data_IF_215468960676
#
_entry.id   IF_215468960676
#
_cell.length_a   1.000
_cell.length_b   1.000
_cell.length_c   1.000
_cell.angle_alpha   90.00
_cell.angle_beta   90.00
_cell.angle_gamma   90.00
#
_symmetry.space_group_name_H-M   'P 1'
#
loop_
_entity.id
_entity.type
_entity.pdbx_description
1 polymer ?
#
# COMPACT_ATOMS: atom_id res chain seq x y z
N UNK A 1 -4.97 -11.29 6.73
CA UNK A 1 -5.07 -10.71 6.66
C UNK A 1 -6.52 -9.30 6.54
N UNK A 2 -7.51 -9.85 5.67
CA UNK A 2 -8.94 -9.40 5.43
C UNK A 2 -9.39 -9.49 7.27
N UNK A 3 -8.96 -10.48 7.88
CA UNK A 3 -9.55 -10.19 9.46
C UNK A 3 -9.38 -9.26 10.10
N UNK A 4 -8.66 -8.08 9.96
CA UNK A 4 -7.84 -7.30 10.22
C UNK A 4 -8.99 -5.81 9.96
N UNK A 5 -8.77 -6.01 8.73
CA UNK A 5 -9.73 -4.74 8.19
C UNK A 5 -11.24 -4.65 8.98
N UNK A 6 -11.43 -6.02 9.40
CA UNK A 6 -13.33 -6.26 9.32
C UNK A 6 -13.04 -6.00 11.50
N UNK A 7 -12.16 -5.50 11.91
CA UNK A 7 -11.96 -5.34 13.12
C UNK A 7 -13.01 -3.77 13.45
N UNK A 8 -13.99 -3.99 14.19
CA UNK A 8 -15.16 -2.48 14.41
C UNK A 8 -14.12 -1.34 15.02
N UNK A 9 -12.87 -0.97 15.31
CA UNK A 9 -12.34 -0.29 15.73
C UNK A 9 -11.02 0.07 14.19
N UNK A 10 -11.19 -0.52 13.47
CA UNK A 10 -10.55 0.34 12.26
C UNK A 10 -11.55 0.16 11.32
N UNK A 11 -11.29 1.67 10.31
CA UNK A 11 -12.15 2.24 9.37
C UNK A 11 -11.48 2.07 8.46
N UNK A 12 -11.67 2.00 7.21
CA UNK A 12 -10.65 1.59 5.99
C UNK A 12 -12.02 2.18 5.05
N UNK A 13 -11.39 3.68 3.98
CA UNK A 13 -12.12 4.11 3.19
C UNK A 13 -11.85 3.49 1.59
N UNK A 14 -11.25 2.48 1.52
CA UNK A 14 -11.43 1.59 0.31
C UNK A 14 -10.07 0.42 0.42
N UNK A 15 -10.88 -1.23 0.93
CA UNK A 15 -10.39 -2.47 1.19
C UNK A 15 -9.84 -2.66 0.29
N UNK A 16 -9.76 -2.54 -0.99
CA UNK A 16 -8.31 -2.80 -2.39
C UNK A 16 -7.33 -2.45 -1.88
N UNK A 17 -7.05 -0.91 -1.24
CA UNK A 17 -5.77 -0.26 -1.29
C UNK A 17 -5.22 -1.16 -0.47
N UNK A 18 -6.14 -1.25 1.02
CA UNK A 18 -5.33 -1.83 2.32
C UNK A 18 -5.31 -3.10 2.19
N UNK A 19 -5.44 -3.81 1.26
CA UNK A 19 -5.62 -5.60 1.24
C UNK A 19 -3.93 -5.36 0.85
N UNK A 20 -3.82 -4.78 -0.66
CA UNK A 20 -3.03 -4.34 -1.56
C UNK A 20 -1.42 -4.22 -0.56
N UNK A 21 -1.44 -3.22 0.25
CA UNK A 21 -0.57 -2.54 1.05
C UNK A 21 -0.39 -3.67 1.75
N UNK A 22 -1.18 -4.55 2.81
CA UNK A 22 -0.89 -5.38 3.50
C UNK A 22 0.12 -6.55 2.91
N UNK A 23 -0.42 -7.05 1.38
CA UNK A 23 0.45 -7.86 0.79
C UNK A 23 1.69 -7.46 0.58
N UNK A 24 1.67 -6.41 -0.08
CA UNK A 24 3.25 -5.64 -0.43
C UNK A 24 4.01 -5.98 0.72
N UNK A 25 3.39 -5.28 1.87
CA UNK A 25 4.23 -5.43 3.46
C UNK A 25 4.48 -6.30 3.63
N UNK A 26 3.53 -7.62 3.58
CA UNK A 26 4.11 -9.05 4.12
C UNK A 26 5.27 -9.26 2.67
N UNK A 27 5.00 -8.95 1.57
CA UNK A 27 5.93 -9.84 0.45
C UNK A 27 7.43 -9.39 0.27
N UNK A 28 7.03 -7.66 0.44
CA UNK A 28 8.83 -7.10 -0.26
C UNK A 28 9.68 -6.08 0.96
N UNK A 29 9.21 -6.50 1.64
CA UNK A 29 9.73 -5.92 3.28
C UNK A 29 10.28 -4.80 2.90
N UNK A 30 9.25 -4.41 2.41
CA UNK A 30 8.76 -2.80 2.63
C UNK A 30 8.36 -1.50 3.84
N UNK A 31 8.66 -0.20 4.13
CA UNK A 31 7.57 -0.14 5.43
C UNK A 31 6.08 0.34 5.06
N UNK A 32 5.09 -0.06 5.86
CA UNK A 32 3.77 -0.21 5.62
C UNK A 32 3.39 0.83 4.80
N UNK A 33 3.65 2.30 5.43
CA UNK A 33 3.45 3.27 4.26
C UNK A 33 3.85 4.04 3.14
N UNK A 34 5.52 3.23 2.69
CA UNK A 34 4.99 2.69 0.95
C UNK A 34 5.30 1.66 0.38
N UNK A 35 4.06 0.31 1.09
CA UNK A 35 3.24 -0.68 0.66
C UNK A 35 2.19 0.30 0.41
N UNK A 36 1.17 1.20 1.25
CA UNK A 36 -0.13 1.97 1.37
C UNK A 36 0.32 2.99 0.04
N UNK A 37 1.32 3.64 -0.02
CA UNK A 37 1.52 4.82 -1.28
C UNK A 37 1.55 3.72 -2.80
N UNK A 38 2.01 2.79 -2.41
CA UNK A 38 2.60 1.99 -3.89
C UNK A 38 0.84 1.32 -4.22
N UNK A 39 0.34 0.61 -3.31
CA UNK A 39 -1.59 0.59 -3.48
C UNK A 39 -2.27 1.48 -3.72
N UNK A 40 -1.79 2.64 -3.30
CA UNK A 40 -2.76 4.09 -3.63
C UNK A 40 -2.49 4.19 -5.20
N UNK A 41 -1.05 3.81 -5.81
CA UNK A 41 -0.79 3.75 -7.22
C UNK A 41 -1.26 2.71 -7.72
N UNK A 42 -1.27 1.53 -7.61
CA UNK A 42 -1.81 0.80 -8.16
C UNK A 42 -3.06 0.56 -8.38
N UNK A 43 -4.05 0.95 -7.52
CA UNK A 43 -5.45 0.82 -7.48
C UNK A 43 -6.51 1.60 -7.98
N UNK A 44 -5.90 3.55 -7.90
CA UNK A 44 -6.80 4.27 -8.19
C UNK A 44 -5.72 5.17 -9.44
N UNK A 45 -4.57 4.90 -9.52
CA UNK A 45 -3.82 5.22 -10.70
C UNK A 45 -2.91 6.34 -10.31
N UNK A 46 -3.22 6.83 -8.50
CA UNK A 46 -2.71 8.28 -8.13
C UNK A 46 -1.16 8.18 -8.58
N UNK A 47 -0.18 9.41 -8.85
CA UNK A 47 0.32 9.90 -8.79
C UNK A 47 1.23 9.98 -7.51
N UNK A 48 2.09 9.07 -7.25
CA UNK A 48 2.75 9.27 -6.17
C UNK A 48 4.30 10.42 -6.18
N UNK A 49 4.49 11.23 -5.94
CA UNK A 49 5.39 12.25 -5.76
C UNK A 49 6.53 12.15 -4.65
N UNK A 50 8.04 11.83 -4.25
CA UNK A 50 8.40 11.43 -3.61
C UNK A 50 10.48 11.66 -3.56
N UNK A 51 11.17 12.08 -2.58
CA UNK A 51 12.50 12.14 -2.87
C UNK A 51 12.79 10.78 -1.95
N UNK A 52 12.42 10.33 -1.41
CA UNK A 52 12.74 8.29 -1.08
C UNK A 52 13.12 7.69 -2.50
N UNK A 53 14.74 6.98 -2.91
CA UNK A 53 15.00 6.58 -3.66
C UNK A 53 14.86 5.30 -3.66
N UNK A 54 14.41 4.43 -2.59
CA UNK A 54 13.94 3.11 -2.35
C UNK A 54 12.21 2.93 -2.93
N UNK A 55 11.03 4.23 -2.52
CA UNK A 55 10.27 3.90 -2.71
C UNK A 55 10.12 4.58 -4.39
N UNK A 56 10.83 5.09 -4.95
CA UNK A 56 10.63 5.55 -6.42
C UNK A 56 11.03 4.15 -7.08
N UNK A 57 11.72 2.75 -6.50
CA UNK A 57 11.97 1.76 -7.42
C UNK A 57 10.92 0.94 -6.93
N UNK A 58 10.26 0.96 -5.84
CA UNK A 58 8.98 -0.01 -5.81
C UNK A 58 8.28 0.69 -6.92
N UNK A 59 7.65 2.20 -6.60
CA UNK A 59 6.44 2.28 -7.86
C UNK A 59 7.26 2.34 -9.12
N UNK A 60 7.91 1.74 -9.60
CA UNK A 60 8.48 1.40 -11.19
C UNK A 60 8.70 0.25 -11.60
N UNK A 61 8.32 -0.91 -10.24
CA UNK A 61 8.47 -2.36 -10.68
C UNK A 61 6.80 -2.87 -11.23
N UNK A 62 6.98 -2.81 -12.53
CA UNK A 62 5.75 -2.73 -12.77
C UNK A 62 4.95 -4.60 -12.63
#
# INVERSE_FOLDING_TARGET
MTEFIALNTVVVNDDRIFALALQVYADMKVDFVDALLYAHKKVHGDQIVTFDQKLLRLLNTD
#
